data_IF_352010814492
#
_entry.id   IF_352010814492
#
_cell.length_a   1.000
_cell.length_b   1.000
_cell.length_c   1.000
_cell.angle_alpha   90.00
_cell.angle_beta   90.00
_cell.angle_gamma   90.00
#
_symmetry.space_group_name_H-M   'P 1'
#
loop_
_entity.id
_entity.type
_entity.pdbx_description
1 polymer ?
#
# COMPACT_ATOMS: atom_id res chain seq x y z
N UNK A 1 -6.76 -5.65 -24.35
CA UNK A 1 -7.93 -5.27 -23.57
C UNK A 1 -8.15 -3.53 -23.45
N UNK A 2 -9.29 -3.70 -22.71
CA UNK A 2 -10.30 -1.93 -22.74
C UNK A 2 -10.40 -1.52 -21.20
N UNK A 3 -10.21 -0.61 -21.00
CA UNK A 3 -10.22 -0.50 -19.23
C UNK A 3 -11.42 0.45 -19.18
N UNK A 4 -12.71 0.15 -18.30
CA UNK A 4 -14.12 1.33 -18.63
C UNK A 4 -13.81 0.96 -16.82
N UNK A 5 -14.99 1.99 -16.28
CA UNK A 5 -16.35 2.09 -15.21
C UNK A 5 -17.17 1.35 -15.38
N UNK A 6 -17.64 0.67 -14.31
CA UNK A 6 -18.91 -0.21 -14.06
C UNK A 6 -19.86 0.53 -14.78
N UNK A 7 -20.10 1.30 -15.10
CA UNK A 7 -21.69 2.89 -15.28
C UNK A 7 -20.93 2.13 -16.94
N UNK A 8 -20.22 2.52 -17.67
CA UNK A 8 -19.94 3.17 -19.11
C UNK A 8 -19.29 1.45 -19.50
N UNK A 9 -20.93 1.14 -19.95
CA UNK A 9 -20.12 -0.25 -21.26
C UNK A 9 -19.51 0.38 -22.29
N UNK A 10 -18.65 0.13 -22.89
CA UNK A 10 -17.79 0.49 -23.87
C UNK A 10 -18.01 -0.55 -24.50
N UNK A 11 -18.12 -0.53 -25.96
CA UNK A 11 -18.58 -1.10 -27.28
C UNK A 11 -17.04 -1.79 -27.32
N UNK A 12 -16.59 -2.93 -27.33
CA UNK A 12 -15.45 -3.71 -27.80
C UNK A 12 -15.28 -3.12 -28.65
N UNK A 13 -13.54 -1.93 -28.49
CA UNK A 13 -12.95 -1.95 -29.53
C UNK A 13 -12.14 -3.33 -30.50
N UNK A 14 -12.76 -3.65 -31.60
CA UNK A 14 -12.11 -3.94 -32.53
C UNK A 14 -10.55 -3.87 -33.17
N UNK A 15 -9.67 -3.62 -32.33
CA UNK A 15 -7.90 -3.11 -32.87
C UNK A 15 -7.50 -4.47 -33.68
N UNK A 16 -7.25 -4.38 -34.86
CA UNK A 16 -6.22 -4.96 -36.02
C UNK A 16 -5.05 -4.68 -36.41
N UNK A 17 -3.79 -5.69 -35.93
CA UNK A 17 -2.94 -5.07 -36.19
C UNK A 17 -1.52 -6.32 -37.41
N UNK A 18 -1.79 -5.49 -38.87
CA UNK A 18 -0.86 -6.31 -40.19
C UNK A 18 -2.44 -7.27 -40.05
N UNK A 19 -3.71 -6.78 -40.57
CA UNK A 19 -5.05 -7.60 -40.95
C UNK A 19 -5.49 -8.25 -40.01
N UNK A 20 -4.76 -9.08 -38.42
CA UNK A 20 -5.16 -10.05 -37.63
C UNK A 20 -5.78 -9.04 -36.36
N UNK A 21 -6.99 -10.09 -36.14
CA UNK A 21 -8.13 -9.23 -35.17
C UNK A 21 -7.28 -9.45 -33.82
N UNK A 22 -7.21 -8.36 -33.01
CA UNK A 22 -6.74 -8.64 -31.57
C UNK A 22 -7.94 -9.42 -30.83
N UNK A 23 -7.58 -10.15 -29.95
CA UNK A 23 -8.96 -10.65 -28.89
C UNK A 23 -8.81 -9.76 -27.73
N UNK A 24 -10.15 -9.24 -27.70
CA UNK A 24 -10.37 -8.37 -26.16
C UNK A 24 -11.01 -8.99 -25.29
N UNK A 25 -9.63 -9.25 -23.62
CA UNK A 25 -9.71 -10.23 -23.03
C UNK A 25 -10.03 -9.26 -21.72
N UNK A 26 -11.01 -9.61 -20.73
CA UNK A 26 -11.45 -9.35 -19.40
C UNK A 26 -10.24 -9.32 -18.70
N UNK A 27 -9.69 -10.24 -18.37
CA UNK A 27 -8.47 -10.52 -17.28
C UNK A 27 -7.29 -10.76 -17.97
N UNK A 28 -6.25 -9.61 -17.64
CA UNK A 28 -4.54 -10.64 -18.48
C UNK A 28 -3.74 -10.23 -17.05
N UNK A 29 -3.32 -10.89 -16.99
CA UNK A 29 -1.68 -11.33 -16.39
C UNK A 29 -0.58 -10.57 -16.87
N UNK A 30 0.12 -9.23 -16.35
CA UNK A 30 1.22 -8.75 -16.41
C UNK A 30 2.05 -8.78 -15.31
N UNK A 31 3.31 -9.08 -15.26
CA UNK A 31 4.68 -9.14 -14.33
C UNK A 31 4.00 -9.59 -13.35
N UNK A 32 3.10 -10.89 -13.56
CA UNK A 32 2.80 -10.96 -11.45
C UNK A 32 1.45 -10.50 -11.03
N UNK A 33 1.13 -9.36 -11.68
CA UNK A 33 -0.27 -8.89 -11.25
C UNK A 33 -1.61 -9.13 -12.97
N UNK A 34 -2.40 -9.49 -11.72
CA UNK A 34 -3.85 -9.67 -12.49
C UNK A 34 -4.38 -8.39 -12.57
N UNK A 35 -4.89 -8.38 -13.79
CA UNK A 35 -5.57 -6.37 -14.25
C UNK A 35 -7.13 -7.31 -14.57
N UNK A 36 -7.82 -6.50 -14.44
CA UNK A 36 -9.22 -6.89 -15.01
C UNK A 36 -9.42 -5.39 -15.10
N UNK A 37 -10.80 -5.74 -16.53
CA UNK A 37 -11.64 -4.06 -17.25
C UNK A 37 -11.90 -3.19 -16.72
N UNK A 38 -11.82 -3.04 -15.29
CA UNK A 38 -12.52 -2.28 -14.20
C UNK A 38 -10.90 -1.71 -12.73
N UNK A 39 -10.32 -2.48 -13.59
CA UNK A 39 -9.18 -2.01 -11.96
C UNK A 39 -10.07 -2.27 -10.65
N UNK A 40 -10.69 -3.44 -10.02
CA UNK A 40 -11.05 -3.96 -9.16
C UNK A 40 -10.31 -4.26 -8.25
N UNK A 41 -9.27 -5.06 -8.87
CA UNK A 41 -7.97 -6.08 -8.32
C UNK A 41 -8.74 -6.91 -7.47
N UNK A 42 -9.84 -7.37 -7.64
CA UNK A 42 -10.75 -8.61 -6.77
C UNK A 42 -10.00 -10.00 -7.47
N UNK A 43 -10.05 -10.10 -8.65
CA UNK A 43 -9.19 -11.13 -9.58
C UNK A 43 -8.02 -10.98 -8.64
N UNK A 44 -7.17 -10.28 -8.20
CA UNK A 44 -5.71 -10.20 -7.89
C UNK A 44 -5.39 -10.51 -6.59
N UNK A 45 -6.37 -10.44 -5.83
CA UNK A 45 -6.45 -10.76 -4.39
C UNK A 45 -6.88 -12.32 -3.79
N UNK A 46 -8.07 -12.23 -4.88
CA UNK A 46 -8.38 -13.89 -4.86
C UNK A 46 -6.61 -14.29 -5.21
N UNK A 47 -6.00 -14.57 -6.59
CA UNK A 47 -4.92 -14.93 -6.75
C UNK A 47 -3.84 -14.58 -5.43
N UNK A 48 -3.65 -13.74 -4.62
CA UNK A 48 -2.80 -13.57 -3.75
C UNK A 48 -3.61 -14.60 -2.72
N UNK A 49 -4.35 -14.39 -2.27
CA UNK A 49 -5.36 -15.13 -1.13
C UNK A 49 -5.15 -16.70 -1.21
N UNK A 50 -5.28 -17.36 -2.33
CA UNK A 50 -5.07 -18.70 -2.68
C UNK A 50 -3.19 -18.79 -2.11
N UNK A 51 -2.40 -18.09 -2.67
CA UNK A 51 -1.01 -18.25 -2.82
C UNK A 51 -0.43 -18.38 -0.77
N UNK A 52 -1.37 -17.51 -0.36
CA UNK A 52 -1.06 -16.80 1.00
C UNK A 52 -1.61 -18.18 1.67
N UNK A 53 -2.66 -18.73 1.68
CA UNK A 53 -3.32 -19.47 1.97
C UNK A 53 -2.58 -20.98 2.34
N UNK A 54 -2.10 -21.41 1.14
CA UNK A 54 -1.18 -22.84 1.29
C UNK A 54 0.45 -22.13 2.03
N UNK A 55 0.69 -21.01 1.92
CA UNK A 55 2.04 -21.04 2.81
C UNK A 55 1.63 -20.87 4.30
N UNK A 56 0.31 -20.64 4.82
CA UNK A 56 -0.41 -20.53 6.16
C UNK A 56 -0.39 -21.78 6.69
N UNK A 57 -0.56 -22.85 5.34
CA UNK A 57 -0.57 -23.92 5.91
C UNK A 57 0.38 -24.81 6.35
N UNK A 58 1.38 -24.82 5.52
CA UNK A 58 2.71 -25.28 5.54
C UNK A 58 3.51 -24.42 7.14
N UNK A 59 3.37 -23.44 7.27
CA UNK A 59 3.27 -22.90 8.50
C UNK A 59 2.56 -23.35 9.75
N UNK A 60 1.90 -23.85 9.59
CA UNK A 60 1.05 -24.67 10.36
C UNK A 60 1.45 -25.83 10.79
N UNK A 61 1.89 -26.54 9.44
CA UNK A 61 2.12 -27.96 10.07
C UNK A 61 3.63 -27.84 10.73
N UNK A 62 4.27 -26.83 10.27
CA UNK A 62 5.86 -26.86 10.67
C UNK A 62 6.32 -26.05 12.38
N UNK A 63 5.06 -25.73 12.60
CA UNK A 63 4.87 -25.13 13.99
C UNK A 63 5.00 -26.04 15.31
N UNK A 64 5.09 -27.30 14.93
CA UNK A 64 5.14 -28.30 15.57
C UNK A 64 6.88 -28.89 16.08
N UNK A 65 7.21 -28.96 14.76
CA UNK A 65 8.85 -28.75 14.25
C UNK A 65 10.14 -27.80 14.79
N UNK A 66 9.40 -26.63 14.46
CA UNK A 66 10.53 -25.59 14.08
C UNK A 66 10.20 -24.69 15.54
N UNK A 67 10.95 -24.13 15.88
CA UNK A 67 11.16 -22.62 17.05
C UNK A 67 10.69 -21.26 16.66
N UNK A 68 9.67 -20.37 16.98
CA UNK A 68 9.32 -19.59 16.59
C UNK A 68 10.28 -18.49 15.26
N UNK A 69 11.62 -18.29 15.66
CA UNK A 69 12.58 -17.56 14.93
C UNK A 69 12.33 -18.29 13.69
N UNK A 70 12.17 -19.38 13.46
CA UNK A 70 12.50 -19.87 12.20
C UNK A 70 11.40 -19.90 10.97
N UNK A 71 9.90 -20.36 12.06
CA UNK A 71 8.48 -19.80 11.64
C UNK A 71 8.63 -18.64 10.89
N UNK A 72 9.26 -17.78 11.73
CA UNK A 72 9.08 -16.16 11.35
C UNK A 72 9.66 -15.96 10.11
N UNK A 73 11.12 -16.45 10.18
CA UNK A 73 11.91 -16.49 8.69
C UNK A 73 11.35 -17.16 7.52
N UNK A 74 9.96 -17.93 7.76
CA UNK A 74 9.89 -18.48 6.94
C UNK A 74 8.34 -17.92 6.28
N UNK A 75 7.60 -16.58 7.13
CA UNK A 75 6.75 -15.96 7.03
C UNK A 75 6.94 -14.88 6.58
N UNK A 76 8.73 -14.10 6.65
CA UNK A 76 8.78 -13.05 5.70
C UNK A 76 9.42 -13.38 4.76
N UNK A 77 10.45 -14.84 4.06
CA UNK A 77 10.48 -14.91 3.35
C UNK A 77 9.40 -15.43 2.10
N UNK A 78 8.57 -16.14 2.33
CA UNK A 78 7.54 -16.34 1.52
C UNK A 78 5.79 -15.97 1.73
N UNK A 79 5.75 -15.73 2.80
CA UNK A 79 4.67 -14.87 3.05
C UNK A 79 4.56 -13.65 2.87
N UNK A 80 5.27 -12.82 3.15
CA UNK A 80 5.84 -11.37 3.19
C UNK A 80 6.18 -10.67 1.86
N UNK A 81 6.64 -11.51 1.39
CA UNK A 81 7.24 -11.01 0.05
C UNK A 81 6.56 -11.27 -1.39
N UNK A 82 5.18 -11.99 -1.02
CA UNK A 82 3.94 -12.31 -1.78
C UNK A 82 2.96 -11.33 -1.23
N UNK A 83 2.82 -10.92 0.03
CA UNK A 83 1.89 -10.22 0.31
C UNK A 83 2.20 -8.57 -0.22
N UNK A 84 3.64 -8.47 -0.08
CA UNK A 84 3.88 -7.26 -0.67
C UNK A 84 4.21 -6.65 -2.27
N UNK A 85 4.59 -7.87 -2.82
CA UNK A 85 4.51 -7.55 -4.26
C UNK A 85 3.51 -7.01 -4.63
N UNK A 86 3.64 -5.73 -5.17
CA UNK A 86 2.81 -5.06 -6.38
C UNK A 86 1.33 -4.00 -5.00
N UNK A 87 2.41 -4.18 -3.75
CA UNK A 87 1.31 -3.45 -3.09
C UNK A 87 0.52 -2.20 -3.44
N UNK A 88 1.50 -1.18 -3.70
CA UNK A 88 1.00 0.36 -4.74
C UNK A 88 0.31 0.03 -5.05
N UNK A 89 -0.37 -0.63 -6.23
CA UNK A 89 -1.42 -0.57 -6.63
C UNK A 89 -2.55 -1.13 -6.19
N UNK A 90 -2.85 -2.47 -5.58
CA UNK A 90 -4.16 -2.70 -5.00
C UNK A 90 -3.81 -2.60 -3.23
N UNK A 91 -3.18 -2.32 -2.73
CA UNK A 91 -3.35 -1.59 -1.33
C UNK A 91 -4.32 -1.40 -0.61
N UNK A 92 -5.05 -0.44 -1.51
CA UNK A 92 -6.16 0.01 -0.84
C UNK A 92 -7.04 -1.16 -0.83
N UNK A 93 -7.38 -2.32 -1.64
CA UNK A 93 -8.33 -3.19 -0.97
C UNK A 93 -7.77 -4.65 -0.27
N UNK A 94 -7.16 -4.35 0.31
CA UNK A 94 -6.05 -5.55 1.01
C UNK A 94 -6.82 -5.83 2.42
N UNK A 95 -8.15 -5.48 2.48
CA UNK A 95 -8.54 -6.34 4.05
C UNK A 95 -8.70 -7.50 4.10
N UNK A 96 -8.88 -8.39 2.86
CA UNK A 96 -9.03 -9.86 2.86
C UNK A 96 -7.95 -10.16 3.15
N UNK A 97 -6.74 -9.74 2.61
CA UNK A 97 -5.51 -10.63 2.56
C UNK A 97 -4.75 -10.23 4.30
N UNK A 98 -5.11 -8.83 4.72
CA UNK A 98 -4.89 -8.52 6.31
C UNK A 98 -5.85 -9.63 7.64
N UNK A 99 -6.91 -10.30 6.82
CA UNK A 99 -7.27 -11.72 7.71
C UNK A 99 -6.12 -12.67 7.46
N UNK A 100 -5.26 -13.14 6.51
CA UNK A 100 -4.52 -13.99 6.31
C UNK A 100 -3.59 -13.51 7.31
N UNK A 101 -3.36 -12.25 7.01
CA UNK A 101 -1.69 -12.11 8.12
C UNK A 101 -2.32 -12.56 9.24
N UNK A 102 -3.38 -11.88 10.10
CA UNK A 102 -3.61 -12.35 11.70
C UNK A 102 -3.50 -13.82 11.66
N UNK A 103 -4.11 -14.50 10.82
CA UNK A 103 -4.34 -16.16 10.97
C UNK A 103 -2.72 -16.57 10.96
N UNK A 104 -1.76 -15.76 9.98
CA UNK A 104 -0.47 -16.49 9.95
C UNK A 104 0.34 -16.16 11.28
N UNK A 105 0.18 -14.86 11.78
CA UNK A 105 0.55 -14.37 13.05
C UNK A 105 0.41 -15.14 14.40
N UNK A 106 -1.17 -15.50 14.48
CA UNK A 106 -1.75 -16.15 15.55
C UNK A 106 -1.02 -17.81 15.15
N UNK A 107 -0.91 -18.48 14.55
CA UNK A 107 -0.11 -19.43 13.93
C UNK A 107 0.77 -19.80 14.57
N UNK A 108 2.20 -18.62 14.17
CA UNK A 108 3.76 -18.48 14.32
C UNK A 108 3.79 -18.10 15.83
N UNK A 109 2.48 -17.43 16.61
CA UNK A 109 2.89 -17.25 18.26
C UNK A 109 2.43 -18.56 18.93
N UNK A 110 1.33 -19.36 18.39
CA UNK A 110 0.53 -20.78 18.84
C UNK A 110 -0.55 -19.92 19.65
N UNK A 111 -1.20 -19.01 19.47
CA UNK A 111 -2.22 -18.47 19.92
C UNK A 111 -3.81 -18.93 19.50
N UNK A 112 -4.36 -18.75 20.73
CA UNK A 112 -6.00 -19.12 20.38
C UNK A 112 -6.62 -18.18 18.80
N UNK A 113 -7.20 -19.12 18.35
CA UNK A 113 -7.68 -19.06 17.43
C UNK A 113 -8.56 -16.95 17.31
N UNK A 114 -9.51 -16.83 18.51
CA UNK A 114 -9.27 -15.43 18.57
C UNK A 114 -9.04 -14.52 19.07
N UNK A 115 -7.80 -15.04 19.37
CA UNK A 115 -6.86 -13.80 20.67
C UNK A 115 -6.60 -12.89 19.79
N UNK A 116 -6.29 -11.36 20.52
CA UNK A 116 -6.35 -10.35 19.51
C UNK A 116 -5.21 -10.07 19.01
N UNK A 117 -5.02 -9.40 17.84
CA UNK A 117 -4.13 -9.67 16.87
C UNK A 117 -3.21 -8.83 17.35
N UNK A 118 -3.38 -7.57 18.05
CA UNK A 118 -2.83 -6.58 17.79
C UNK A 118 -1.47 -6.66 18.88
N UNK A 119 -1.43 -7.31 20.22
CA UNK A 119 -0.13 -8.01 20.93
C UNK A 119 0.79 -8.19 20.20
N UNK A 120 0.19 -9.39 19.42
CA UNK A 120 1.04 -10.44 18.94
C UNK A 120 1.72 -9.52 17.79
N UNK A 121 1.31 -8.57 16.58
CA UNK A 121 1.98 -8.26 15.96
C UNK A 121 3.35 -7.01 16.33
N UNK A 122 3.12 -6.52 17.70
CA UNK A 122 4.07 -5.68 18.50
C UNK A 122 5.19 -7.08 18.99
N UNK A 123 4.89 -8.19 19.73
CA UNK A 123 5.75 -9.26 19.82
C UNK A 123 6.82 -9.59 19.11
N UNK A 124 5.95 -9.82 17.44
CA UNK A 124 6.64 -10.19 16.40
C UNK A 124 7.46 -9.21 15.95
N UNK A 125 7.60 -7.72 16.27
CA UNK A 125 8.01 -6.65 15.65
C UNK A 125 7.30 -6.43 14.01
N UNK A 126 6.32 -7.14 13.86
CA UNK A 126 5.69 -7.63 12.25
C UNK A 126 4.78 -6.06 11.95
N UNK A 127 4.87 -5.35 11.15
CA UNK A 127 3.97 -4.07 10.36
C UNK A 127 2.82 -5.45 10.11
N UNK A 128 1.37 -4.38 9.80
CA UNK A 128 0.12 -4.42 9.43
C UNK A 128 0.73 -4.54 7.78
N UNK A 129 -0.29 -5.04 6.94
CA UNK A 129 -0.62 -4.55 5.37
C UNK A 129 -0.72 -3.04 5.76
N UNK A 130 -1.69 -2.46 5.91
CA UNK A 130 -1.44 -1.12 5.68
C UNK A 130 -0.72 -0.37 6.43
N UNK A 131 0.39 -0.57 7.16
CA UNK A 131 1.41 0.00 7.72
C UNK A 131 2.26 0.03 6.57
N UNK A 132 3.27 -1.55 5.87
CA UNK A 132 3.39 -1.78 5.12
C UNK A 132 3.19 -0.63 3.74
N UNK A 133 1.65 -0.64 3.28
CA UNK A 133 1.02 0.00 2.18
C UNK A 133 1.66 1.76 2.32
N UNK A 134 1.13 2.02 3.51
CA UNK A 134 1.72 3.71 3.89
C UNK A 134 3.35 3.65 3.76
N UNK A 135 4.01 2.59 4.37
CA UNK A 135 5.35 2.74 4.32
C UNK A 135 5.82 2.57 2.82
N UNK A 136 5.52 1.54 2.11
CA UNK A 136 5.82 1.90 0.16
C UNK A 136 5.53 2.98 -0.17
N UNK A 137 4.21 3.91 0.09
CA UNK A 137 3.74 5.41 -0.67
C UNK A 137 4.96 6.39 -0.14
N UNK A 138 5.36 6.14 1.38
CA UNK A 138 6.54 7.53 1.93
C UNK A 138 7.42 6.93 1.38
N UNK A 139 8.49 5.43 0.46
CA UNK A 139 9.42 5.25 0.37
C UNK A 139 8.96 5.88 -1.52
N UNK A 140 8.19 5.56 -2.02
CA UNK A 140 7.54 6.14 -3.11
C UNK A 140 7.96 7.76 -3.42
N UNK A 141 7.09 8.37 -2.25
CA UNK A 141 7.66 9.69 -1.93
C UNK A 141 8.96 10.26 -2.08
N UNK A 142 9.70 9.71 -1.30
CA UNK A 142 11.09 9.73 -0.84
C UNK A 142 11.63 9.48 -2.38
N UNK A 143 12.04 8.45 -3.34
CA UNK A 143 12.54 8.46 -4.11
C UNK A 143 11.73 9.24 -5.29
N UNK A 144 10.56 9.62 -5.60
CA UNK A 144 10.37 10.73 -6.25
C UNK A 144 10.53 12.12 -6.17
N UNK A 145 11.02 12.57 -4.57
CA UNK A 145 11.33 13.84 -4.27
C UNK A 145 13.13 13.81 -4.54
N UNK A 146 13.50 13.01 -4.88
CA UNK A 146 15.21 12.48 -5.37
C UNK A 146 15.52 12.65 -6.54
N UNK A 147 14.35 12.65 -7.39
CA UNK A 147 14.50 12.20 -8.88
C UNK A 147 14.92 10.66 -8.90
N UNK A 148 14.32 9.73 -8.48
CA UNK A 148 15.39 8.47 -8.67
C UNK A 148 13.95 7.49 -9.22
N UNK A 149 12.64 7.97 -10.06
CA UNK A 149 12.17 8.02 -10.64
C UNK A 149 12.20 8.16 -12.13
N UNK A 150 11.26 7.16 -12.73
CA UNK A 150 11.36 7.85 -14.56
C UNK A 150 10.62 9.31 -14.33
N UNK A 151 11.21 10.23 -15.43
CA UNK A 151 10.85 11.15 -15.62
C UNK A 151 9.42 11.53 -15.39
N UNK A 152 8.66 10.38 -16.09
CA UNK A 152 7.38 10.20 -15.81
C UNK A 152 6.44 10.86 -14.53
N UNK A 153 6.64 10.76 -13.64
CA UNK A 153 6.42 10.84 -12.69
C UNK A 153 7.01 12.27 -11.82
N UNK A 154 7.35 12.86 -12.76
CA UNK A 154 7.50 14.35 -12.40
C UNK A 154 6.43 15.17 -12.32
N UNK A 155 5.29 14.98 -12.71
CA UNK A 155 4.36 15.43 -12.90
C UNK A 155 3.14 15.29 -11.33
N UNK A 156 4.22 13.99 -10.70
CA UNK A 156 3.19 14.22 -9.18
C UNK A 156 3.84 15.10 -8.35
N UNK A 157 5.28 15.22 -8.38
CA UNK A 157 5.51 16.64 -8.01
C UNK A 157 5.25 17.72 -7.85
N UNK A 158 5.13 18.04 -9.63
CA UNK A 158 4.42 19.23 -10.06
C UNK A 158 3.02 20.00 -8.95
N UNK A 159 2.11 18.68 -9.54
CA UNK A 159 1.14 18.46 -8.41
C UNK A 159 1.04 18.49 -6.70
N UNK A 160 1.80 18.03 -5.88
CA UNK A 160 2.55 18.08 -4.94
C UNK A 160 3.06 19.59 -4.30
N UNK A 161 4.15 20.22 -5.24
CA UNK A 161 4.48 21.51 -4.92
C UNK A 161 3.54 22.32 -4.95
N UNK A 162 2.35 22.71 -5.99
CA UNK A 162 1.29 23.15 -6.38
C UNK A 162 0.81 23.77 -4.67
N UNK A 163 1.49 24.77 -4.30
CA UNK A 163 0.88 25.33 -2.82
C UNK A 163 -0.62 25.97 -3.28
N UNK A 164 -1.55 25.66 -3.04
CA UNK A 164 -2.74 26.50 -2.94
C UNK A 164 -2.45 27.83 -2.57
N UNK A 165 -3.16 28.99 -3.51
CA UNK A 165 -3.22 30.13 -3.34
C UNK A 165 -4.55 30.40 -1.75
N UNK A 166 -4.05 30.14 -0.62
CA UNK A 166 -4.87 30.50 0.87
C UNK A 166 -5.58 31.72 0.37
N UNK A 167 -7.00 31.81 -0.25
CA UNK A 167 -7.46 32.44 -0.72
C UNK A 167 -8.73 33.33 0.44
N UNK A 168 -8.72 32.52 1.63
CA UNK A 168 -9.13 32.56 2.99
C UNK A 168 -8.89 31.70 4.54
N UNK A 169 -7.83 32.52 5.12
CA UNK A 169 -7.31 31.87 6.26
C UNK A 169 -8.29 32.34 7.14
N UNK A 170 -9.80 31.71 7.45
CA UNK A 170 -10.36 32.62 8.56
C UNK A 170 -9.75 31.86 10.33
N UNK A 171 -8.72 30.59 10.02
CA UNK A 171 -7.85 30.29 11.32
C UNK A 171 -6.66 29.78 10.77
N UNK A 172 -5.67 30.24 11.20
CA UNK A 172 -4.18 29.85 10.90
C UNK A 172 -4.20 28.22 12.02
N UNK A 173 -4.23 27.48 10.62
CA UNK A 173 -4.19 25.98 10.69
C UNK A 173 -2.27 26.25 10.45
N UNK A 174 -1.83 25.68 11.42
CA UNK A 174 -0.54 25.83 11.56
C UNK A 174 0.29 25.25 10.76
N UNK A 175 0.18 24.60 9.44
CA UNK A 175 0.92 24.05 8.87
C UNK A 175 -0.09 23.89 7.01
N UNK A 176 0.62 23.94 5.83
CA UNK A 176 -0.16 24.01 5.02
C UNK A 176 -0.25 22.87 4.08
N UNK A 177 -1.60 22.34 4.15
CA UNK A 177 -2.46 21.22 3.27
C UNK A 177 -2.18 21.36 2.37
N UNK A 178 -1.71 19.63 1.27
CA UNK A 178 -2.10 20.08 -0.44
C UNK A 178 -3.10 19.42 -0.27
N UNK A 179 -3.79 20.59 -1.34
CA UNK A 179 -4.94 20.18 -1.83
C UNK A 179 -5.31 18.92 -2.45
N UNK A 180 -6.33 17.93 -1.88
CA UNK A 180 -6.93 16.60 -2.20
C UNK A 180 -7.45 16.94 -4.00
N UNK A 181 -7.20 16.50 -5.12
CA UNK A 181 -8.05 15.89 -5.73
C UNK A 181 -9.75 16.07 -5.46
N UNK A 182 -10.64 16.64 -6.36
CA UNK A 182 -11.71 16.46 -6.11
C UNK A 182 -12.16 14.64 -6.64
N UNK A 183 -12.31 13.80 -5.84
CA UNK A 183 -13.20 12.62 -7.17
C UNK A 183 -14.55 12.57 -6.59
N UNK A 184 -15.27 11.80 -7.46
CA UNK A 184 -16.52 10.93 -7.90
C UNK A 184 -16.49 9.81 -7.97
N UNK A 185 -15.53 9.27 -8.00
CA UNK A 185 -15.19 7.78 -8.29
C UNK A 185 -14.04 7.10 -7.72
N UNK A 186 -14.27 6.15 -6.50
CA UNK A 186 -13.58 5.50 -6.05
C UNK A 186 -12.42 4.72 -6.62
N UNK A 187 -12.15 4.60 -8.06
CA UNK A 187 -10.56 3.86 -8.38
C UNK A 187 -10.18 5.73 -8.42
N UNK A 188 -10.88 6.45 -8.60
CA UNK A 188 -10.03 7.64 -8.39
C UNK A 188 -9.25 7.58 -7.02
N UNK A 189 -10.02 7.50 -6.06
CA UNK A 189 -9.59 7.84 -4.79
C UNK A 189 -8.39 6.38 -4.49
N UNK A 190 -8.27 5.52 -4.90
CA UNK A 190 -7.59 4.31 -4.83
C UNK A 190 -6.16 4.54 -5.73
N UNK A 191 -6.40 5.70 -6.66
CA UNK A 191 -5.00 6.20 -7.28
C UNK A 191 -3.81 6.21 -6.41
N UNK A 192 -2.50 5.81 -6.85
CA UNK A 192 -1.25 5.72 -5.90
C UNK A 192 -1.19 8.03 -6.10
N UNK A 193 -1.44 8.81 -6.81
CA UNK A 193 -1.57 10.22 -6.49
C UNK A 193 -2.19 10.24 -4.90
N UNK A 194 -3.71 10.11 -5.42
CA UNK A 194 -4.81 10.47 -4.32
C UNK A 194 -4.19 10.01 -2.87
N UNK A 195 -3.84 8.65 -2.88
CA UNK A 195 -2.95 7.86 -1.59
C UNK A 195 -1.80 8.70 -0.81
N UNK A 196 -1.07 9.19 -1.82
CA UNK A 196 -0.02 10.00 -1.73
C UNK A 196 -0.16 11.47 -1.26
N UNK A 197 -0.94 12.66 -1.55
CA UNK A 197 -1.26 13.23 -1.00
C UNK A 197 -2.58 13.53 0.23
N UNK A 198 -3.03 12.38 0.07
CA UNK A 198 -3.80 12.69 1.67
C UNK A 198 -2.68 11.44 2.09
N UNK A 199 -1.81 10.99 2.41
CA UNK A 199 -0.44 10.50 3.36
C UNK A 199 -0.07 11.76 3.80
N UNK A 200 0.68 11.90 2.68
CA UNK A 200 1.37 13.21 3.27
C UNK A 200 0.80 14.39 4.30
N UNK A 201 -0.44 14.45 3.87
CA UNK A 201 -1.36 15.20 4.87
C UNK A 201 -1.75 15.58 6.07
N UNK A 202 -1.82 13.81 6.16
CA UNK A 202 -1.81 13.29 7.30
C UNK A 202 -0.58 13.21 8.17
N UNK A 203 0.68 13.03 7.34
CA UNK A 203 1.69 12.83 7.93
C UNK A 203 2.37 14.42 8.84
N UNK A 204 2.02 15.26 7.84
CA UNK A 204 2.33 16.62 7.90
C UNK A 204 1.27 16.90 9.83
N UNK A 205 0.03 16.89 9.42
CA UNK A 205 -0.68 16.70 11.07
C UNK A 205 -0.50 16.08 11.95
N UNK A 206 -0.15 14.51 11.73
CA UNK A 206 -0.04 13.98 13.23
C UNK A 206 1.57 13.73 13.46
N UNK A 207 2.34 13.34 12.09
CA UNK A 207 4.04 13.50 12.46
C UNK A 207 4.89 14.02 11.66
N UNK A 208 4.66 15.26 11.61
CA UNK A 208 5.87 16.26 11.18
C UNK A 208 7.53 15.56 10.87
N UNK A 209 7.66 15.00 11.75
CA UNK A 209 9.25 14.99 11.66
C UNK A 209 9.88 13.58 11.02
N UNK A 210 8.44 12.93 10.60
CA UNK A 210 8.90 11.77 9.03
C UNK A 210 9.07 12.34 8.10
N UNK A 211 8.34 13.01 7.50
CA UNK A 211 8.47 14.05 6.17
C UNK A 211 9.75 14.67 6.49
N UNK A 212 10.24 15.31 7.53
CA UNK A 212 11.17 16.07 7.99
C UNK A 212 12.52 15.59 8.00
N UNK A 213 12.60 13.94 7.94
CA UNK A 213 13.79 12.77 8.29
C UNK A 213 13.75 12.34 6.68
N UNK A 214 12.42 12.44 5.83
CA UNK A 214 12.61 12.12 4.73
C UNK A 214 13.49 13.08 3.72
N UNK A 215 12.72 14.62 3.92
CA UNK A 215 13.70 15.49 3.54
C UNK A 215 15.04 15.62 3.82
N UNK A 216 15.92 16.01 4.99
CA UNK A 216 16.78 15.92 5.39
C UNK A 216 17.60 15.18 5.13
N UNK A 217 17.85 13.88 5.30
CA UNK A 217 18.24 13.01 5.10
C UNK A 217 18.82 12.90 3.61
N UNK A 218 18.69 13.99 2.12
CA UNK A 218 18.41 14.50 1.39
C UNK A 218 20.39 14.71 0.97
N UNK A 219 20.67 15.40 1.94
CA UNK A 219 21.90 16.35 2.02
C UNK A 219 23.19 15.21 2.24
N UNK A 220 22.85 14.10 2.57
CA UNK A 220 23.90 12.89 2.90
C UNK A 220 24.19 11.61 2.33
N UNK A 221 24.45 11.46 1.33
CA UNK A 221 24.97 9.89 0.98
C UNK A 221 24.43 9.23 -0.09
N UNK A 222 24.71 8.75 -1.15
CA UNK A 222 24.85 7.73 -1.99
C UNK A 222 25.24 6.50 -1.21
N UNK A 223 24.44 5.90 -0.75
CA UNK A 223 24.94 4.42 -0.20
C UNK A 223 24.31 3.71 1.41
N UNK A 224 23.23 4.25 1.91
CA UNK A 224 22.58 3.80 2.68
C UNK A 224 21.46 3.39 2.37
N UNK A 225 21.26 1.76 2.88
CA UNK A 225 19.72 1.11 3.10
C UNK A 225 18.95 1.75 4.01
N UNK A 226 18.28 2.96 4.01
CA UNK A 226 17.58 3.96 4.35
C UNK A 226 16.43 2.95 5.07
N UNK A 227 16.62 2.64 6.79
CA UNK A 227 15.88 1.60 7.31
C UNK A 227 14.62 2.70 7.63
N UNK A 228 13.70 3.11 6.92
CA UNK A 228 12.47 3.38 6.76
C UNK A 228 11.54 2.62 7.63
N UNK A 229 12.23 1.46 7.81
CA UNK A 229 10.79 0.43 8.85
C UNK A 229 11.02 0.82 9.95
N UNK A 230 12.71 1.22 10.64
CA UNK A 230 12.68 1.11 11.50
C UNK A 230 12.32 2.91 12.62
N UNK A 231 12.12 3.63 11.55
CA UNK A 231 12.01 5.05 11.14
C UNK A 231 10.11 5.26 11.63
N UNK A 232 9.60 4.16 10.92
CA UNK A 232 8.02 4.33 10.58
C UNK A 232 7.85 3.08 11.76
N UNK A 233 8.47 2.42 12.36
CA UNK A 233 8.23 1.40 13.71
C UNK A 233 8.45 2.17 15.03
N UNK A 234 9.75 3.10 15.00
CA UNK A 234 9.46 4.09 16.18
C UNK A 234 9.08 5.02 16.23
N UNK A 235 8.30 5.30 15.44
CA UNK A 235 6.70 6.49 14.98
C UNK A 235 5.65 6.15 15.47
N UNK A 236 4.95 5.58 14.96
CA UNK A 236 4.09 4.39 15.20
C UNK A 236 3.68 3.40 16.22
N UNK A 237 4.48 3.37 17.11
CA UNK A 237 4.97 2.40 18.48
C UNK A 237 4.48 3.33 19.01
N UNK A 238 4.91 4.65 19.21
CA UNK A 238 4.60 5.59 20.03
C UNK A 238 3.10 6.65 19.82
N UNK A 239 2.29 6.55 19.01
CA UNK A 239 1.07 7.08 18.54
C UNK A 239 -0.10 6.01 18.05
N UNK A 240 -0.94 5.63 19.14
CA UNK A 240 -2.38 5.05 18.95
C UNK A 240 -2.64 5.32 17.57
N UNK A 241 -2.53 5.08 16.42
CA UNK A 241 -3.14 5.14 14.70
C UNK A 241 -4.14 3.82 14.97
N UNK A 242 -5.31 3.99 15.79
CA UNK A 242 -5.90 3.06 15.43
C UNK A 242 -7.41 3.40 14.71
N UNK A 243 -6.94 4.58 13.87
CA UNK A 243 -8.05 4.54 12.65
C UNK A 243 -7.86 5.09 11.69
N UNK A 244 -7.18 4.60 10.81
CA UNK A 244 -7.26 4.60 9.00
C UNK A 244 -8.51 3.63 8.71
N UNK A 245 -9.72 3.74 8.85
CA UNK A 245 -10.71 3.10 8.22
C UNK A 245 -10.72 3.74 7.16
N UNK A 246 -10.08 2.83 6.19
CA UNK A 246 -10.25 3.28 3.95
C UNK A 246 -11.73 3.40 3.93
N UNK A 247 -12.74 2.72 4.60
CA UNK A 247 -13.79 2.53 4.26
C UNK A 247 -14.83 3.91 4.85
N UNK A 248 -14.15 4.56 5.47
CA UNK A 248 -15.01 6.19 6.25
C UNK A 248 -14.59 6.99 6.23
N UNK A 249 -15.09 8.01 4.79
CA UNK A 249 -13.74 8.87 4.67
C UNK A 249 -14.61 10.01 5.57
N UNK A 250 -15.79 9.85 6.70
CA UNK A 250 -15.71 10.57 7.85
C UNK A 250 -15.42 10.21 9.22
N UNK A 251 -14.89 11.56 9.74
CA UNK A 251 -14.85 11.76 11.02
C UNK A 251 -16.08 11.65 11.73
#
# INVERSE_FOLDING_TARGET
MTFHTWQNLVHPLTVSINGKQIENVKFFKFLGVMFDECLSWKSHIKMIKNKLSKIIGIINKLKYIYPQHALLSIYNALFLSHMTYGLLLWGTQAEEVFKLQKKAVRIITNSEYLAHSEPLFKTLELLKIQDLYNLKILKFYYNLSYHRLPSYFNSYLDTINEKLPILYDLRPSARPKIRLPRTRLIITESSLLYQLIYLINYTNTHNPEILRKIQEKSHSYSGFNFNVSRIYLALYSSTCVNRICFKCGRL
#
